data_IF_073441716616
#
_entry.id   IF_073441716616
#
_cell.length_a   1.000
_cell.length_b   1.000
_cell.length_c   1.000
_cell.angle_alpha   90.00
_cell.angle_beta   90.00
_cell.angle_gamma   90.00
#
_symmetry.space_group_name_H-M   'P 1'
#
loop_
_entity.id
_entity.type
_entity.pdbx_description
1 polymer ?
#
# COMPACT_ATOMS: atom_id res chain seq x y z
N UNK A 1 20.78 10.20 -3.92
CA UNK A 1 20.14 9.78 -2.25
C UNK A 1 20.31 8.97 -2.33
N UNK A 2 20.15 8.47 -0.56
CA UNK A 2 20.80 6.87 -0.17
C UNK A 2 19.96 6.17 -0.54
N UNK A 3 18.76 6.22 0.36
CA UNK A 3 17.84 5.53 0.94
C UNK A 3 18.50 4.32 1.57
N UNK A 4 19.05 4.59 2.61
CA UNK A 4 19.63 4.33 3.54
C UNK A 4 19.41 3.85 5.19
N UNK A 5 18.74 4.71 5.15
CA UNK A 5 18.62 5.89 6.90
C UNK A 5 17.78 4.37 7.62
N UNK A 6 18.52 4.36 8.98
CA UNK A 6 17.99 3.31 9.44
C UNK A 6 16.67 3.52 10.67
N UNK A 7 15.64 2.88 10.38
CA UNK A 7 14.82 3.07 11.16
C UNK A 7 13.89 2.81 12.53
N UNK A 8 14.12 3.61 13.39
CA UNK A 8 14.08 3.37 15.05
C UNK A 8 13.37 4.26 15.41
N UNK A 9 12.79 4.13 16.98
CA UNK A 9 12.07 4.72 17.76
C UNK A 9 12.21 6.30 17.11
N UNK A 10 13.51 6.84 17.11
CA UNK A 10 14.04 8.00 17.07
C UNK A 10 14.11 8.61 16.08
N UNK A 11 14.41 7.35 14.97
CA UNK A 11 14.02 8.12 13.36
C UNK A 11 12.74 7.09 12.95
N UNK A 12 11.26 7.33 13.18
CA UNK A 12 10.64 6.74 12.06
C UNK A 12 10.27 6.68 10.87
N UNK A 13 9.99 5.89 10.20
CA UNK A 13 9.12 6.62 8.55
C UNK A 13 8.25 6.15 8.65
N UNK A 14 7.12 6.61 7.40
CA UNK A 14 5.71 7.00 7.59
C UNK A 14 5.16 6.02 6.15
N UNK A 15 4.39 5.11 6.25
CA UNK A 15 3.67 4.49 5.14
C UNK A 15 2.13 5.07 4.87
N UNK A 16 1.95 5.68 3.72
CA UNK A 16 0.68 5.81 3.86
C UNK A 16 0.29 5.20 2.78
N UNK A 17 -0.91 5.44 2.49
CA UNK A 17 -1.81 4.05 1.81
C UNK A 17 -2.80 5.40 1.21
N UNK A 18 -3.31 5.26 -0.06
CA UNK A 18 -4.27 5.72 -0.64
C UNK A 18 -5.08 5.25 -1.89
N UNK A 19 -6.24 4.49 -1.02
CA UNK A 19 -7.06 3.54 -1.67
C UNK A 19 -8.10 4.05 -2.72
N UNK A 20 -8.37 3.37 -3.83
CA UNK A 20 -9.62 3.74 -4.36
C UNK A 20 -10.91 3.24 -3.89
N UNK A 21 -11.84 3.46 -3.80
CA UNK A 21 -12.94 3.11 -2.89
C UNK A 21 -13.98 3.60 -4.33
N UNK A 22 -13.60 3.59 -5.31
CA UNK A 22 -14.87 4.23 -6.30
C UNK A 22 -15.51 3.05 -6.88
N UNK A 23 -16.56 3.49 -7.91
CA UNK A 23 -18.16 2.33 -7.83
C UNK A 23 -17.36 1.67 -9.12
N UNK A 24 -16.36 1.47 -9.57
CA UNK A 24 -15.59 0.85 -10.43
C UNK A 24 -15.06 -0.90 -9.40
N UNK A 25 -14.53 -0.61 -8.37
CA UNK A 25 -14.28 -1.43 -7.08
C UNK A 25 -14.78 -2.43 -6.84
N UNK A 26 -16.28 -2.42 -7.34
CA UNK A 26 -16.86 -3.36 -7.12
C UNK A 26 -17.21 -4.68 -8.33
N UNK A 27 -16.27 -4.35 -9.60
CA UNK A 27 -15.79 -5.14 -10.18
C UNK A 27 -15.85 -6.80 -9.94
N UNK A 28 -15.73 -7.73 -10.68
CA UNK A 28 -14.46 -8.84 -9.85
C UNK A 28 -13.33 -8.94 -10.37
N UNK A 29 -12.54 -9.33 -9.11
CA UNK A 29 -11.14 -9.56 -9.43
C UNK A 29 -10.32 -10.74 -10.12
N UNK A 30 -9.44 -10.58 -11.18
CA UNK A 30 -8.66 -11.05 -11.80
C UNK A 30 -9.27 -12.34 -12.70
N UNK A 31 -10.18 -12.00 -13.27
CA UNK A 31 -10.73 -12.67 -14.26
C UNK A 31 -11.37 -13.94 -14.01
N UNK A 32 -11.64 -14.23 -12.32
CA UNK A 32 -12.32 -15.46 -11.69
C UNK A 32 -13.48 -15.35 -12.26
N UNK A 33 -13.81 -15.83 -13.27
CA UNK A 33 -15.90 -16.58 -13.53
C UNK A 33 -15.87 -17.29 -12.48
N UNK A 34 -16.95 -16.38 -11.43
CA UNK A 34 -17.29 -17.24 -9.95
C UNK A 34 -16.54 -16.80 -8.73
N UNK A 35 -16.07 -16.11 -9.06
CA UNK A 35 -15.34 -15.25 -7.50
C UNK A 35 -16.03 -14.37 -7.03
N UNK A 36 -16.98 -14.40 -6.15
CA UNK A 36 -18.13 -13.69 -5.56
C UNK A 36 -17.39 -12.02 -4.57
N UNK A 37 -16.15 -11.82 -5.06
CA UNK A 37 -15.76 -10.91 -4.44
C UNK A 37 -14.67 -9.81 -4.85
N UNK A 38 -15.36 -8.79 -4.93
CA UNK A 38 -15.40 -7.52 -6.00
C UNK A 38 -13.53 -6.60 -5.26
N UNK A 39 -13.10 -5.98 -6.13
CA UNK A 39 -12.00 -5.57 -6.08
C UNK A 39 -11.71 -5.02 -4.70
N UNK A 40 -12.80 -4.07 -4.45
CA UNK A 40 -12.76 -3.49 -3.10
C UNK A 40 -12.03 -4.45 -1.98
N UNK A 41 -12.71 -5.50 -1.83
CA UNK A 41 -12.86 -6.70 -1.15
C UNK A 41 -11.56 -7.29 -0.93
N UNK A 42 -10.59 -7.34 -1.55
CA UNK A 42 -9.23 -7.89 -1.98
C UNK A 42 -8.72 -6.69 -1.94
N UNK A 43 -8.81 -5.15 -2.01
CA UNK A 43 -7.73 -4.29 -1.68
C UNK A 43 -8.07 -4.47 0.12
N UNK A 44 -8.73 -4.42 0.26
CA UNK A 44 -9.42 -3.73 2.09
C UNK A 44 -8.84 -5.53 2.38
N UNK A 45 -8.82 -6.40 2.01
CA UNK A 45 -8.02 -7.92 2.61
C UNK A 45 -6.72 -7.53 2.62
N UNK A 46 -6.05 -7.16 1.55
CA UNK A 46 -4.40 -6.99 1.35
C UNK A 46 -4.32 -5.62 2.31
N UNK A 47 -4.64 -5.00 2.28
CA UNK A 47 -4.00 -3.93 3.27
C UNK A 47 -4.49 -4.10 4.78
N UNK A 48 -5.23 -4.62 5.09
CA UNK A 48 -5.75 -5.02 6.78
C UNK A 48 -4.94 -6.48 6.76
N UNK A 49 -4.07 -7.12 5.75
CA UNK A 49 -3.21 -8.08 5.96
C UNK A 49 -1.97 -7.43 6.08
N UNK A 50 -1.59 -6.77 5.17
CA UNK A 50 -0.43 -5.92 5.50
C UNK A 50 -0.18 -4.80 6.55
N UNK A 51 -0.86 -4.15 6.98
CA UNK A 51 -1.28 -3.52 8.46
C UNK A 51 -1.08 -4.57 9.33
N UNK A 52 -1.25 -6.19 9.26
CA UNK A 52 -1.44 -6.70 10.69
C UNK A 52 0.49 -7.62 10.59
N UNK A 53 0.74 -6.94 9.31
CA UNK A 53 2.11 -7.87 8.85
C UNK A 53 3.41 -6.66 9.59
N UNK A 54 2.86 -5.45 9.05
CA UNK A 54 3.70 -4.20 9.95
C UNK A 54 3.80 -4.10 10.84
N UNK A 55 2.45 -4.41 12.21
CA UNK A 55 2.41 -4.60 13.14
C UNK A 55 3.40 -5.62 13.82
N UNK A 56 3.29 -6.90 13.64
CA UNK A 56 3.94 -7.66 13.52
C UNK A 56 5.58 -7.40 13.84
N UNK A 57 6.08 -7.03 12.78
CA UNK A 57 7.64 -6.41 12.85
C UNK A 57 8.20 -5.83 13.51
N UNK A 58 7.05 -5.30 14.48
CA UNK A 58 7.22 -3.87 15.55
C UNK A 58 7.62 -4.87 16.95
N UNK A 59 7.25 -5.99 16.87
CA UNK A 59 7.37 -6.62 18.05
C UNK A 59 8.54 -7.63 18.04
N UNK A 60 9.39 -6.64 18.91
CA UNK A 60 10.78 -7.17 18.91
C UNK A 60 10.51 -8.38 20.59
N UNK A 61 9.71 -8.07 21.65
CA UNK A 61 9.38 -8.25 22.45
C UNK A 61 8.06 -8.58 22.94
N UNK A 62 7.30 -10.03 23.29
CA UNK A 62 6.14 -10.08 23.47
C UNK A 62 4.95 -9.43 24.62
N UNK A 63 5.86 -9.00 25.26
CA UNK A 63 5.21 -7.97 26.79
C UNK A 63 5.55 -6.65 26.37
N UNK A 64 6.72 -6.10 26.03
CA UNK A 64 6.89 -4.69 25.16
C UNK A 64 5.87 -4.28 24.25
N UNK A 65 5.22 -5.08 23.65
CA UNK A 65 4.00 -4.83 22.25
C UNK A 65 4.97 -3.93 21.23
N UNK A 66 4.19 -3.63 19.96
CA UNK A 66 5.14 -3.02 19.06
C UNK A 66 5.77 -2.02 19.22
N UNK A 67 7.06 -1.46 18.72
CA UNK A 67 7.51 -0.28 19.24
C UNK A 67 7.41 0.57 17.76
N UNK A 68 7.09 2.11 18.51
CA UNK A 68 6.89 2.89 17.22
C UNK A 68 8.14 3.44 15.86
N UNK A 69 7.74 2.14 15.36
CA UNK A 69 8.80 2.47 14.22
C UNK A 69 8.45 2.81 12.62
N UNK A 70 6.92 2.66 12.60
CA UNK A 70 6.16 3.17 11.81
C UNK A 70 4.89 4.37 12.07
N UNK A 71 4.80 5.22 11.29
CA UNK A 71 3.34 6.43 11.55
C UNK A 71 2.69 5.60 9.85
N UNK A 72 1.57 4.99 9.98
CA UNK A 72 0.37 4.82 9.15
C UNK A 72 -0.35 5.84 8.71
N UNK A 73 -1.09 6.04 7.89
CA UNK A 73 -2.34 6.26 6.94
C UNK A 73 -2.95 6.11 5.75
N UNK A 74 -4.15 6.11 6.23
CA UNK A 74 -5.10 5.32 5.34
C UNK A 74 -5.60 6.66 4.36
N UNK A 75 -6.07 6.84 3.31
CA UNK A 75 -6.53 8.15 2.40
C UNK A 75 -7.59 6.99 1.77
N UNK A 76 -8.86 7.30 2.08
CA UNK A 76 -9.75 6.96 0.91
C UNK A 76 -10.26 7.96 -0.26
N UNK A 77 -10.37 7.26 -1.10
CA UNK A 77 -11.20 8.58 -2.32
C UNK A 77 -12.41 7.77 -2.95
N UNK A 78 -13.31 8.43 -2.69
CA UNK A 78 -14.75 7.74 -3.96
C UNK A 78 -15.86 7.65 -3.01
N UNK A 79 -15.58 7.49 -1.54
CA UNK A 79 -16.69 7.21 -0.82
C UNK A 79 -17.99 7.89 -0.65
N UNK A 80 -19.13 7.79 -0.42
CA UNK A 80 -20.29 8.36 -0.01
C UNK A 80 -20.43 9.36 0.92
N UNK A 81 -19.44 9.05 2.08
CA UNK A 81 -19.21 9.53 3.26
C UNK A 81 -18.47 11.17 3.09
N UNK A 82 -16.91 10.76 2.52
CA UNK A 82 -16.07 11.80 2.43
C UNK A 82 -15.34 11.13 1.16
N UNK A 83 -15.55 12.43 0.14
CA UNK A 83 -15.14 12.74 -1.48
C UNK A 83 -13.70 12.27 -0.89
N UNK A 84 -12.73 12.78 -0.32
CA UNK A 84 -11.23 12.35 0.16
C UNK A 84 -11.16 12.38 1.08
N UNK A 85 -10.70 11.69 2.02
CA UNK A 85 -10.20 11.52 3.55
C UNK A 85 -9.74 10.25 4.37
N UNK A 86 -9.62 9.92 5.92
CA UNK A 86 -9.74 8.80 6.13
C UNK A 86 -10.27 7.80 6.12
N UNK A 87 -9.63 6.52 5.44
CA UNK A 87 -10.07 5.00 5.38
C UNK A 87 -10.38 4.42 6.77
N UNK A 88 -9.61 4.78 7.55
CA UNK A 88 -9.87 4.18 9.20
C UNK A 88 -11.19 4.19 9.36
N UNK A 89 -11.70 3.20 9.63
CA UNK A 89 -12.79 2.48 10.25
C UNK A 89 -12.85 2.30 12.00
N UNK A 90 -13.96 2.24 12.85
CA UNK A 90 -13.65 2.37 14.44
C UNK A 90 -13.22 3.42 14.87
N UNK A 91 -12.42 2.86 16.04
CA UNK A 91 -11.67 4.02 17.05
C UNK A 91 -10.68 5.05 16.31
N UNK A 92 -10.14 4.81 15.10
CA UNK A 92 -9.27 5.20 14.10
C UNK A 92 -10.15 6.26 13.40
N UNK A 93 -10.78 6.06 13.49
CA UNK A 93 -11.67 7.37 12.14
C UNK A 93 -11.47 8.37 11.90
N UNK A 94 -11.29 8.79 10.82
CA UNK A 94 -10.90 10.50 10.43
C UNK A 94 -9.79 10.72 10.91
N UNK A 95 -8.44 9.56 11.65
CA UNK A 95 -7.55 10.13 12.17
C UNK A 95 -6.58 10.10 10.76
N UNK A 96 -5.81 11.05 10.26
CA UNK A 96 -4.85 10.91 9.03
C UNK A 96 -3.68 10.09 8.96
N UNK A 97 -3.01 10.14 10.35
CA UNK A 97 -1.78 9.41 10.40
C UNK A 97 -1.81 8.83 12.12
N UNK A 98 -1.61 7.69 12.49
CA UNK A 98 -1.36 6.70 13.63
C UNK A 98 -0.31 6.26 13.48
N UNK A 99 0.13 5.86 14.87
CA UNK A 99 1.33 4.82 14.91
C UNK A 99 0.97 3.88 15.28
N UNK A 100 1.98 2.86 15.01
CA UNK A 100 1.68 1.13 14.55
C UNK A 100 1.34 0.58 15.95
N UNK A 101 1.87 1.08 16.99
CA UNK A 101 1.27 1.02 18.51
C UNK A 101 -0.42 0.82 18.55
N UNK A 102 -0.92 2.21 17.82
CA UNK A 102 -2.38 3.08 17.83
C UNK A 102 -2.90 1.66 17.69
N UNK A 103 -2.44 1.37 16.18
CA UNK A 103 -3.04 0.80 15.18
C UNK A 103 -3.28 -0.66 15.74
N UNK A 104 -2.42 -1.40 16.20
CA UNK A 104 -1.78 -2.63 16.89
C UNK A 104 -3.04 -2.92 18.05
N UNK A 105 -3.55 -1.63 19.03
CA UNK A 105 -4.12 -1.60 20.12
C UNK A 105 -5.95 -1.06 19.32
N UNK A 106 -5.94 -0.62 18.72
CA UNK A 106 -7.13 -0.62 18.36
C UNK A 106 -7.91 -0.90 16.55
N UNK A 107 -7.53 -1.68 16.87
CA UNK A 107 -8.57 -2.96 15.39
C UNK A 107 -9.90 -2.55 15.44
N UNK A 108 -10.80 -2.07 14.49
CA UNK A 108 -12.23 -1.58 14.47
C UNK A 108 -13.24 -2.95 14.57
N UNK A 109 -12.37 -4.07 14.24
CA UNK A 109 -13.00 -5.45 14.53
C UNK A 109 -11.68 -6.17 14.43
N UNK A 110 -12.00 -7.68 15.01
CA UNK A 110 -11.12 -8.90 14.70
C UNK A 110 -12.35 -10.10 14.37
N UNK A 111 -11.80 -10.60 13.03
CA UNK A 111 -12.52 -11.23 12.12
C UNK A 111 -12.00 -12.85 12.40
N UNK A 112 -12.27 -14.23 12.71
CA UNK A 112 -11.86 -15.39 13.04
C UNK A 112 -12.03 -15.63 11.40
N UNK A 113 -10.87 -15.54 10.90
CA UNK A 113 -10.77 -16.67 9.37
C UNK A 113 -9.96 -18.51 9.64
N UNK A 114 -10.22 -19.10 8.93
CA UNK A 114 -10.24 -20.54 8.52
C UNK A 114 -9.50 -20.69 7.25
N UNK A 115 -7.80 -20.97 8.07
CA UNK A 115 -6.81 -21.86 6.81
C UNK A 115 -6.53 -23.02 7.15
N UNK A 116 -6.45 -24.02 5.61
CA UNK A 116 -6.33 -25.48 5.85
C UNK A 116 -4.99 -25.28 6.16
N UNK A 117 -4.28 -25.88 6.79
CA UNK A 117 -3.10 -26.38 7.19
C UNK A 117 -2.70 -27.98 7.30
N UNK A 118 -1.36 -28.26 6.76
CA UNK A 118 -1.36 -29.80 6.45
C UNK A 118 -0.97 -29.90 8.03
N UNK A 119 -1.70 -31.61 8.29
CA UNK A 119 -1.53 -31.87 10.02
C UNK A 119 -0.60 -32.54 10.07
N UNK A 120 0.57 -32.91 9.32
CA UNK A 120 1.66 -33.86 8.99
C UNK A 120 1.90 -35.22 9.05
N UNK A 121 0.49 -35.75 8.60
CA UNK A 121 -0.45 -36.81 8.71
C UNK A 121 -0.83 -37.13 6.94
N UNK A 122 -0.82 -35.95 6.36
CA UNK A 122 -1.31 -36.11 4.94
C UNK A 122 -2.74 -35.66 5.06
N UNK A 123 -3.41 -35.12 6.21
CA UNK A 123 -4.76 -34.57 6.18
C UNK A 123 -4.64 -32.74 6.33
N UNK A 124 -5.63 -32.25 5.78
CA UNK A 124 -6.02 -30.57 6.43
C UNK A 124 -6.95 -30.61 7.36
N UNK A 125 -6.22 -29.85 8.23
CA UNK A 125 -7.31 -28.94 9.39
C UNK A 125 -7.77 -27.78 9.65
N UNK A 126 -8.54 -27.08 10.16
CA UNK A 126 -9.18 -25.70 9.41
C UNK A 126 -8.18 -25.24 10.71
N UNK A 127 -7.77 -24.24 10.72
CA UNK A 127 -7.03 -23.60 11.89
C UNK A 127 -7.66 -22.12 11.61
N UNK A 128 -8.41 -21.79 13.07
CA UNK A 128 -8.63 -20.58 13.20
C UNK A 128 -7.58 -19.52 13.47
N UNK A 129 -7.61 -18.55 12.72
CA UNK A 129 -6.46 -17.09 12.49
C UNK A 129 -7.42 -15.88 12.91
N UNK A 130 -6.82 -15.17 13.95
CA UNK A 130 -7.11 -13.48 14.44
C UNK A 130 -7.02 -13.08 13.22
N UNK A 131 -7.96 -12.21 12.15
CA UNK A 131 -7.40 -11.54 11.55
C UNK A 131 -7.97 -9.88 11.98
N UNK A 132 -7.31 -8.80 12.29
CA UNK A 132 -7.60 -7.64 12.46
C UNK A 132 -8.03 -6.60 11.42
N UNK A 133 -9.09 -5.83 11.07
CA UNK A 133 -9.65 -4.68 10.06
C UNK A 133 -9.67 -4.03 11.13
N UNK A 134 -8.78 -2.71 10.01
CA UNK A 134 -9.10 -1.14 10.30
C UNK A 134 -9.45 -0.48 8.89
N UNK A 135 -9.63 -1.57 7.60
CA UNK A 135 -10.60 -0.22 6.56
C UNK A 135 -11.69 -1.92 6.21
N UNK A 136 -12.51 -1.18 5.48
CA UNK A 136 -13.55 -1.69 5.10
C UNK A 136 -13.36 -1.56 3.60
N UNK A 137 -13.96 -2.36 2.54
CA UNK A 137 -14.44 -2.64 1.27
C UNK A 137 -15.54 -1.61 0.99
N UNK A 138 -15.03 -0.60 0.36
CA UNK A 138 -16.14 0.51 -0.10
C UNK A 138 -15.76 0.67 -1.82
N UNK A 139 -17.10 0.30 -2.37
CA UNK A 139 -17.04 0.92 -3.99
C UNK A 139 -18.14 1.84 -4.20
N UNK A 140 -18.15 2.94 -4.38
CA UNK A 140 -18.98 4.29 -4.32
C UNK A 140 -18.62 5.42 -5.25
N UNK A 141 -19.73 6.23 -5.60
CA UNK A 141 -18.91 7.08 -6.83
C UNK A 141 -17.96 7.00 -7.41
N UNK A 142 -17.46 8.46 -8.27
CA UNK A 142 -16.46 8.76 -8.93
C UNK A 142 -14.72 8.52 -8.21
N UNK A 143 -13.59 8.86 -8.94
CA UNK A 143 -12.12 8.56 -8.70
C UNK A 143 -11.61 9.78 -8.44
N UNK A 144 -11.62 10.55 -7.31
CA UNK A 144 -11.53 11.86 -7.20
C UNK A 144 -9.60 11.77 -6.78
N UNK A 145 -8.77 11.28 -7.62
CA UNK A 145 -7.48 10.72 -7.85
C UNK A 145 -6.68 12.27 -7.32
N UNK A 146 -6.65 13.12 -8.12
CA UNK A 146 -5.85 14.18 -8.17
C UNK A 146 -6.02 14.92 -6.66
N UNK A 147 -7.47 14.86 -5.66
CA UNK A 147 -7.59 15.31 -4.78
C UNK A 147 -6.84 14.51 -3.63
N UNK A 148 -7.16 13.00 -3.89
CA UNK A 148 -5.91 12.33 -2.64
C UNK A 148 -4.81 12.76 -2.79
N UNK A 149 -4.42 12.84 -3.58
CA UNK A 149 -2.94 13.31 -3.97
C UNK A 149 -2.19 14.58 -3.28
N UNK A 150 -3.23 15.32 -3.84
CA UNK A 150 -3.38 16.62 -3.15
C UNK A 150 -3.41 16.29 -1.25
N UNK A 151 -4.30 15.41 -0.99
CA UNK A 151 -4.67 15.35 0.38
C UNK A 151 -3.41 14.45 1.15
N UNK A 152 -2.42 13.42 0.46
CA UNK A 152 -1.31 13.14 0.79
C UNK A 152 -0.22 13.84 0.37
N UNK A 153 -0.08 14.87 -0.21
CA UNK A 153 0.76 15.73 -0.08
C UNK A 153 0.75 17.17 1.53
N UNK A 154 -0.26 17.39 1.67
CA UNK A 154 -0.98 18.24 3.08
C UNK A 154 -0.49 17.77 4.27
N UNK A 155 -0.45 15.78 4.66
CA UNK A 155 -0.04 14.91 5.68
C UNK A 155 0.85 14.99 5.36
N UNK A 156 2.19 14.31 4.23
CA UNK A 156 3.57 14.19 4.64
C UNK A 156 4.56 15.70 4.15
N UNK A 157 3.88 16.58 3.94
CA UNK A 157 4.39 18.13 3.91
C UNK A 157 5.06 18.69 5.33
N UNK A 158 3.77 18.04 6.50
CA UNK A 158 4.48 19.06 7.96
C UNK A 158 5.04 17.07 8.45
N UNK A 159 4.93 16.73 7.80
CA UNK A 159 5.81 15.04 8.70
C UNK A 159 7.35 15.21 7.98
N UNK A 160 7.33 15.19 6.62
CA UNK A 160 9.11 15.34 6.33
C UNK A 160 9.83 16.78 6.96
N UNK A 161 8.76 17.75 7.25
CA UNK A 161 9.45 18.98 7.75
C UNK A 161 9.78 18.88 9.72
N UNK A 162 9.58 17.21 9.99
CA UNK A 162 9.46 17.20 11.83
C UNK A 162 10.19 16.32 11.44
N UNK A 163 10.50 15.47 10.60
CA UNK A 163 11.62 13.95 10.49
C UNK A 163 12.44 14.35 9.76
N UNK A 164 13.10 15.16 9.40
CA UNK A 164 14.50 14.91 8.17
C UNK A 164 15.19 14.29 8.06
N UNK A 165 15.95 13.61 9.19
CA UNK A 165 16.83 12.21 9.17
C UNK A 165 15.98 10.93 9.13
N UNK A 166 14.72 10.93 8.77
CA UNK A 166 13.94 9.73 9.00
C UNK A 166 14.11 8.99 7.08
N UNK A 167 14.11 7.50 7.45
CA UNK A 167 13.88 7.27 5.85
C UNK A 167 12.09 7.93 5.33
N UNK A 168 12.94 8.49 4.27
CA UNK A 168 11.53 8.95 3.43
C UNK A 168 10.16 8.72 3.70
N UNK A 169 8.69 9.38 3.42
CA UNK A 169 7.94 8.21 3.48
C UNK A 169 7.80 7.26 2.42
N UNK A 170 6.67 6.66 2.24
CA UNK A 170 6.51 5.34 1.35
C UNK A 170 4.80 5.57 1.06
N UNK A 171 4.62 6.14 -0.10
CA UNK A 171 2.72 6.39 -0.62
C UNK A 171 2.79 5.15 -1.44
N UNK A 172 1.51 4.07 -1.11
CA UNK A 172 1.04 3.65 -1.74
C UNK A 172 -0.31 3.60 -2.64
N UNK A 173 -0.19 3.71 -3.59
CA UNK A 173 -1.77 3.86 -4.18
C UNK A 173 -2.00 2.78 -4.99
N UNK A 174 -3.20 2.45 -4.43
CA UNK A 174 -3.90 1.39 -5.16
C UNK A 174 -5.21 1.63 -5.43
N UNK A 175 -5.15 1.48 -7.27
CA UNK A 175 -6.71 1.73 -8.15
C UNK A 175 -6.89 1.09 -8.57
N UNK A 176 -7.99 0.85 -9.18
CA UNK A 176 -8.34 0.55 -10.58
C UNK A 176 -8.44 0.77 -11.85
N UNK A 177 -8.00 2.38 -11.78
CA UNK A 177 -7.51 3.09 -12.86
C UNK A 177 -7.96 4.54 -12.94
N UNK A 178 -8.45 5.09 -14.01
CA UNK A 178 -9.37 6.12 -14.67
C UNK A 178 -9.31 7.29 -13.53
N UNK A 179 -8.60 8.07 -13.56
CA UNK A 179 -9.26 9.47 -12.48
C UNK A 179 -10.51 10.54 -13.00
N UNK A 180 -11.14 10.77 -12.33
CA UNK A 180 -12.06 11.83 -12.73
C UNK A 180 -12.21 12.31 -14.14
N UNK A 181 -13.03 12.68 -14.76
CA UNK A 181 -12.83 13.54 -16.02
C UNK A 181 -12.28 14.90 -16.21
N UNK A 182 -11.32 15.40 -16.70
CA UNK A 182 -10.77 16.64 -17.29
C UNK A 182 -9.79 17.02 -15.43
N UNK A 183 -9.41 16.14 -14.66
CA UNK A 183 -8.42 15.86 -14.00
C UNK A 183 -6.95 15.22 -14.49
N UNK A 184 -6.04 15.93 -13.75
CA UNK A 184 -4.59 15.89 -14.07
C UNK A 184 -3.57 15.27 -12.41
N UNK A 185 -3.91 13.58 -12.22
CA UNK A 185 -3.19 13.60 -11.28
C UNK A 185 -1.54 13.89 -11.14
N UNK A 186 -1.05 14.09 -12.44
CA UNK A 186 0.77 13.75 -12.91
C UNK A 186 1.03 15.14 -12.17
N UNK A 187 0.51 15.97 -11.41
CA UNK A 187 1.14 17.76 -11.35
C UNK A 187 1.01 17.07 -9.85
N UNK A 188 0.01 16.80 -8.97
CA UNK A 188 0.19 16.42 -7.17
C UNK A 188 1.07 15.12 -7.36
N UNK A 189 1.28 14.28 -7.64
CA UNK A 189 1.82 13.02 -7.52
C UNK A 189 3.44 13.52 -7.78
N UNK A 190 3.91 14.51 -8.62
CA UNK A 190 5.19 14.84 -9.40
C UNK A 190 5.62 16.01 -7.88
N UNK A 191 4.24 16.62 -7.59
CA UNK A 191 4.88 17.40 -6.42
C UNK A 191 4.78 16.36 -5.03
N UNK A 192 4.13 15.44 -4.54
CA UNK A 192 4.64 14.65 -3.43
C UNK A 192 5.64 13.87 -3.84
N UNK A 193 6.06 13.82 -5.06
CA UNK A 193 7.45 12.80 -4.95
C UNK A 193 8.96 14.16 -4.67
N UNK A 194 8.39 15.35 -4.46
CA UNK A 194 9.62 16.16 -4.71
C UNK A 194 9.78 16.31 -2.76
N UNK A 195 8.67 16.00 -2.24
CA UNK A 195 8.94 16.03 -0.60
C UNK A 195 10.12 15.16 -0.25
N UNK A 196 10.48 15.42 0.43
CA UNK A 196 12.18 14.87 0.78
C UNK A 196 12.33 14.78 2.54
N UNK A 197 12.98 13.77 2.56
CA UNK A 197 13.71 13.80 3.98
C UNK A 197 15.58 13.66 3.75
N UNK A 198 16.15 14.34 4.50
CA UNK A 198 17.60 13.74 3.88
C UNK A 198 18.27 12.71 3.59
N UNK A 199 17.82 11.61 3.77
CA UNK A 199 18.16 10.61 3.19
C UNK A 199 17.59 10.17 1.60
N UNK A 200 16.40 11.14 1.36
CA UNK A 200 15.53 10.51 0.24
C UNK A 200 14.38 11.18 -0.21
N UNK A 201 13.80 11.58 -1.16
CA UNK A 201 12.53 11.77 -1.85
C UNK A 201 11.57 10.67 -1.19
N UNK A 202 10.51 11.46 -1.16
CA UNK A 202 9.09 10.43 -0.74
C UNK A 202 9.18 9.10 -2.27
N UNK A 203 8.78 8.11 -1.46
CA UNK A 203 8.27 7.25 -2.33
C UNK A 203 7.11 7.02 -2.81
N UNK A 204 6.69 7.75 -4.27
CA UNK A 204 5.38 6.66 -4.83
C UNK A 204 4.87 5.89 -5.42
N UNK A 205 4.31 4.52 -5.16
CA UNK A 205 4.20 3.20 -5.45
C UNK A 205 2.84 3.13 -6.12
N UNK A 206 2.35 2.90 -7.33
CA UNK A 206 1.09 2.70 -7.94
C UNK A 206 0.95 1.04 -8.06
N UNK A 207 -0.29 0.72 -7.78
CA UNK A 207 -0.95 -0.83 -7.72
C UNK A 207 -2.03 -0.72 -8.45
N UNK A 208 -2.27 -1.17 -10.05
CA UNK A 208 -3.48 -1.40 -10.64
C UNK A 208 -3.71 -2.47 -10.63
N UNK A 209 -5.44 -2.57 -9.80
CA UNK A 209 -5.86 -3.48 -9.84
C UNK A 209 -6.69 -3.74 -11.26
N UNK A 210 -6.84 -5.08 -11.34
CA UNK A 210 -8.00 -5.53 -13.26
C UNK A 210 -8.63 -6.26 -13.08
N UNK A 211 -10.11 -6.65 -13.70
CA UNK A 211 -10.79 -7.69 -14.05
C UNK A 211 -10.23 -8.63 -14.72
N UNK A 212 -9.29 -8.14 -15.90
CA UNK A 212 -8.95 -9.02 -16.66
C UNK A 212 -7.92 -10.93 -16.34
N UNK A 213 -7.70 -11.39 -16.92
CA UNK A 213 -7.26 -12.50 -16.61
C UNK A 213 -5.55 -12.67 -17.41
N UNK A 214 -5.31 -11.39 -17.76
CA UNK A 214 -3.87 -10.93 -18.61
C UNK A 214 -2.72 -11.14 -17.27
N UNK A 215 -1.71 -11.57 -17.65
CA UNK A 215 -0.25 -11.76 -17.07
C UNK A 215 -0.38 -10.29 -16.59
N UNK A 216 0.59 -10.13 -15.10
CA UNK A 216 0.67 -8.71 -14.52
C UNK A 216 1.88 -8.24 -15.00
N UNK A 217 1.88 -6.84 -15.02
CA UNK A 217 3.21 -6.45 -15.44
C UNK A 217 3.72 -5.85 -14.45
N UNK A 218 4.76 -6.68 -13.74
CA UNK A 218 5.80 -5.85 -12.40
C UNK A 218 6.71 -5.30 -13.04
N UNK A 219 7.53 -4.30 -11.98
CA UNK A 219 8.13 -3.34 -12.06
C UNK A 219 9.28 -3.08 -13.30
N UNK A 220 8.30 -2.34 -14.29
CA UNK A 220 8.41 -2.35 -15.39
C UNK A 220 9.49 -1.51 -15.77
N UNK A 221 10.71 -1.18 -16.84
CA UNK A 221 11.81 -0.14 -16.40
C UNK A 221 11.27 0.62 -17.44
N UNK A 222 10.48 0.97 -18.30
CA UNK A 222 9.47 1.95 -19.11
C UNK A 222 8.10 1.64 -19.40
N UNK A 223 7.63 2.76 -19.83
CA UNK A 223 6.31 2.48 -20.25
C UNK A 223 5.67 1.85 -21.31
N UNK A 224 6.47 1.14 -21.95
CA UNK A 224 6.85 0.66 -23.20
C UNK A 224 5.98 -0.45 -22.94
N UNK A 225 5.07 -0.80 -24.14
CA UNK A 225 3.89 -2.16 -23.75
C UNK A 225 3.04 -2.16 -22.42
N UNK A 226 2.87 -0.95 -22.15
CA UNK A 226 1.55 -0.27 -21.73
C UNK A 226 -0.01 -0.30 -22.34
N UNK A 227 -0.53 -1.16 -22.02
CA UNK A 227 -1.87 -0.94 -22.64
C UNK A 227 -2.71 -0.05 -22.99
N UNK A 228 -2.65 1.22 -22.23
CA UNK A 228 -3.38 2.29 -22.26
C UNK A 228 -2.84 3.89 -21.93
N UNK A 229 -3.43 4.67 -21.99
CA UNK A 229 -2.61 6.13 -21.42
C UNK A 229 -3.00 6.27 -19.58
N UNK A 230 -3.90 5.87 -19.24
CA UNK A 230 -3.97 5.79 -17.55
C UNK A 230 -2.88 4.77 -17.27
N UNK A 231 -2.42 3.59 -17.65
CA UNK A 231 -1.13 2.77 -17.64
C UNK A 231 -0.56 3.53 -17.06
N UNK A 232 -0.14 4.29 -18.12
CA UNK A 232 1.72 4.84 -18.60
C UNK A 232 1.72 5.94 -17.45
N UNK A 233 0.44 6.77 -17.09
CA UNK A 233 0.16 7.72 -16.32
C UNK A 233 0.44 7.53 -15.00
N UNK A 234 0.19 6.35 -14.82
CA UNK A 234 0.44 5.53 -13.07
C UNK A 234 1.97 4.96 -13.02
N UNK A 235 2.82 4.51 -14.20
CA UNK A 235 3.75 4.18 -14.26
C UNK A 235 4.91 5.89 -14.42
N UNK A 236 4.16 6.90 -15.16
CA UNK A 236 5.11 8.29 -14.87
C UNK A 236 5.51 9.04 -13.22
N UNK A 237 3.70 9.05 -12.89
CA UNK A 237 3.67 9.29 -11.38
C UNK A 237 4.63 8.04 -10.53
N UNK A 238 5.10 6.71 -10.82
CA UNK A 238 5.75 5.90 -9.68
C UNK A 238 7.05 6.13 -9.45
N UNK A 239 7.53 6.22 -8.47
CA UNK A 239 9.09 6.10 -7.98
C UNK A 239 10.18 5.11 -8.58
N UNK A 240 11.27 5.53 -8.94
CA UNK A 240 12.34 4.27 -8.88
C UNK A 240 12.58 3.56 -7.93
N UNK A 241 12.39 2.11 -8.01
CA UNK A 241 12.72 1.26 -6.73
C UNK A 241 14.03 1.80 -6.20
N UNK A 242 14.22 2.00 -4.55
CA UNK A 242 15.66 2.27 -4.13
C UNK A 242 16.67 1.01 -4.07
N UNK A 243 18.18 1.16 -4.09
CA UNK A 243 18.87 -0.64 -4.58
C UNK A 243 18.38 -1.30 -3.43
N UNK A 244 17.86 -0.77 -1.96
CA UNK A 244 17.56 -1.51 -1.12
C UNK A 244 16.30 -2.67 -1.42
N UNK A 245 15.83 -1.78 -1.79
CA UNK A 245 13.99 -2.67 -2.65
C UNK A 245 14.57 -3.65 -3.96
N UNK A 246 15.73 -2.91 -4.55
CA UNK A 246 15.45 -3.84 -5.82
C UNK A 246 16.30 -5.29 -5.65
N UNK A 247 17.17 -5.22 -4.76
CA UNK A 247 17.78 -6.19 -3.73
C UNK A 247 16.92 -6.73 -3.19
N UNK A 248 16.10 -6.50 -2.22
CA UNK A 248 14.59 -7.28 -1.96
C UNK A 248 13.98 -7.99 -3.04
N UNK A 249 13.39 -7.28 -4.16
CA UNK A 249 12.54 -8.44 -5.01
C UNK A 249 13.18 -9.13 -5.29
N UNK A 250 14.71 -9.11 -5.79
CA UNK A 250 15.19 -10.22 -6.52
C UNK A 250 15.41 -11.20 -5.62
N UNK A 251 15.19 -11.15 -4.49
CA UNK A 251 15.24 -12.59 -3.32
C UNK A 251 14.22 -13.04 -3.59
N UNK A 252 13.09 -12.64 -4.09
CA UNK A 252 11.38 -12.97 -4.55
C UNK A 252 11.40 -13.47 -6.27
N UNK A 253 12.85 -13.06 -6.67
CA UNK A 253 12.69 -13.95 -8.18
C UNK A 253 12.08 -13.14 -9.40
N UNK A 254 12.00 -11.72 -8.63
CA UNK A 254 11.68 -10.75 -9.90
C UNK A 254 13.11 -10.72 -10.11
N UNK A 255 12.57 -10.06 -11.62
CA UNK A 255 13.75 -9.56 -12.72
C UNK A 255 13.49 -7.99 -12.30
N UNK A 256 14.72 -7.28 -11.63
CA UNK A 256 13.99 -5.96 -11.10
C UNK A 256 15.79 -5.04 -12.01
N UNK A 257 15.51 -4.10 -12.88
CA UNK A 257 16.48 -3.49 -13.79
C UNK A 257 16.59 -1.97 -12.46
N UNK A 258 17.64 -1.76 -13.36
CA UNK A 258 18.16 -0.04 -12.09
C UNK A 258 17.21 0.87 -12.72
N UNK A 259 16.16 0.95 -13.58
CA UNK A 259 14.97 1.91 -14.47
C UNK A 259 13.43 1.47 -13.57
N UNK A 260 14.03 -0.05 -12.68
CA UNK A 260 12.67 -0.32 -12.41
C UNK A 260 11.66 0.65 -11.53
N UNK A 261 10.26 0.66 -11.94
CA UNK A 261 10.11 1.49 -10.86
C UNK A 261 8.95 0.55 -9.80
N UNK A 262 8.08 1.63 -8.95
CA UNK A 262 7.54 0.42 -7.88
C UNK A 262 5.63 0.90 -8.36
N UNK A 263 5.44 -0.29 -9.99
CA UNK A 263 4.48 -0.17 -10.74
C UNK A 263 4.06 -1.18 -11.11
N UNK A 264 3.08 -1.89 -10.45
CA UNK A 264 2.31 -2.96 -10.90
C UNK A 264 0.90 -2.46 -11.51
N UNK A 265 0.94 -3.64 -12.81
CA UNK A 265 -0.04 -3.25 -13.56
C UNK A 265 -0.59 -4.41 -13.72
N UNK A 266 -2.09 -4.50 -14.01
CA UNK A 266 -2.82 -5.78 -13.46
C UNK A 266 -2.65 -6.70 -12.95
N UNK A 267 -2.63 -6.07 -11.66
CA UNK A 267 -2.13 -7.12 -10.68
C UNK A 267 -3.46 -8.65 -10.27
N UNK A 268 -3.29 -9.32 -10.09
CA UNK A 268 -3.83 -10.43 -9.62
C UNK A 268 -3.44 -11.00 -7.62
N UNK A 269 -4.07 -11.67 -6.84
CA UNK A 269 -3.98 -11.48 -5.78
C UNK A 269 -2.51 -11.44 -5.48
N UNK A 270 -1.91 -12.82 -5.80
CA UNK A 270 -0.94 -13.12 -5.57
C UNK A 270 0.22 -11.52 -5.77
N UNK A 271 0.42 -11.40 -6.93
CA UNK A 271 1.19 -9.98 -7.32
C UNK A 271 1.16 -9.04 -6.37
N UNK A 272 -0.25 -8.41 -6.25
CA UNK A 272 -0.89 -7.55 -5.22
C UNK A 272 -0.02 -7.86 -3.71
N UNK A 273 -0.24 -9.06 -3.14
CA UNK A 273 0.08 -9.17 -1.78
C UNK A 273 1.69 -9.37 -1.78
N UNK A 274 2.26 -9.98 -3.06
CA UNK A 274 3.64 -9.62 -3.10
C UNK A 274 4.43 -8.43 -3.63
N UNK A 275 3.46 -7.62 -4.18
CA UNK A 275 4.28 -6.20 -4.51
C UNK A 275 4.40 -5.66 -3.23
N UNK A 276 2.85 -5.28 -2.14
CA UNK A 276 2.84 -4.91 -0.76
C UNK A 276 3.91 -5.18 0.11
N UNK A 277 4.43 -6.56 0.36
CA UNK A 277 5.41 -6.99 0.81
C UNK A 277 6.43 -6.69 0.75
N UNK A 278 7.05 -6.67 -1.04
CA UNK A 278 7.80 -6.37 -1.11
C UNK A 278 8.44 -4.63 -0.85
N UNK A 279 7.89 -3.98 -1.65
CA UNK A 279 8.03 -2.75 -1.31
C UNK A 279 7.73 -1.76 0.24
N UNK A 280 7.27 -2.97 0.98
CA UNK A 280 7.13 -2.27 2.38
C UNK A 280 8.03 -3.43 3.34
N UNK A 281 7.79 -4.15 3.78
CA UNK A 281 7.97 -5.39 5.14
C UNK A 281 9.86 -5.81 3.89
N UNK A 282 10.08 -6.46 2.84
CA UNK A 282 11.10 -6.66 2.09
C UNK A 282 11.78 -5.54 2.45
N UNK A 283 11.51 -3.94 1.69
CA UNK A 283 12.54 -3.47 1.42
C UNK A 283 12.88 -2.65 2.90
N UNK A 284 11.77 -2.42 3.78
CA UNK A 284 12.25 -1.86 4.93
C UNK A 284 12.78 -2.47 5.94
N UNK A 285 12.50 -3.77 6.07
CA UNK A 285 13.19 -5.04 7.10
C UNK A 285 14.07 -4.70 7.55
N UNK A 286 15.42 -4.49 6.00
CA UNK A 286 16.70 -4.18 6.40
C UNK A 286 17.12 -3.01 7.09
N UNK A 287 16.24 -2.29 7.24
CA UNK A 287 16.97 -0.61 8.11
C UNK A 287 16.23 -0.71 9.48
N UNK A 288 15.52 -2.04 10.11
CA UNK A 288 14.81 -1.83 11.42
C UNK A 288 16.13 -2.27 12.21
N UNK A 289 16.41 -1.46 13.12
CA UNK A 289 17.34 -1.32 14.45
C UNK A 289 16.52 -1.10 15.96
#
# INVERSE_FOLDING_TARGET
MSYEAQITRLNPTCILFILDQSGSMDDPFGGQTGSQSSKAQHLATAVNRLLYDLVLECVKRQEEGPRNYYQVGLIGYGSNNVNVGSAFVGSLAGQDLVWVRDLANNPARVEDRFQKVDDGAGGLVDVSIKFPIWVDPVAENGTPMEEALHKAYTILEPWVRSHPHSYPPLVIHITDGEPNPNTDPSKPAGDLRKLATDDGNVLVFNLHLSSQSSSPILYPESDTGLPDQYAKQLFQMSSVLPTTMQQAAGVFGYRIGSQSRGFVFNANNDSMIKFLRTGTIGGLQKLLR
#
